data_IF_837827393796
#
_entry.id   IF_837827393796
#
_cell.length_a   1.000
_cell.length_b   1.000
_cell.length_c   1.000
_cell.angle_alpha   90.00
_cell.angle_beta   90.00
_cell.angle_gamma   90.00
#
_symmetry.space_group_name_H-M   'P 1'
#
loop_
_entity.id
_entity.type
_entity.pdbx_description
1 polymer ?
#
# COMPACT_ATOMS: atom_id res chain seq x y z
N UNK A 1 46.38 14.45 29.93
CA UNK A 1 45.88 13.03 29.99
C UNK A 1 44.74 13.46 28.73
N UNK A 2 44.86 12.88 27.71
CA UNK A 2 44.31 13.62 26.50
C UNK A 2 43.80 12.03 26.05
N UNK A 3 42.47 11.89 26.22
CA UNK A 3 41.42 10.48 26.01
C UNK A 3 41.44 10.51 24.26
N UNK A 4 42.04 10.25 23.60
CA UNK A 4 42.08 9.70 22.12
C UNK A 4 40.73 8.79 22.15
N UNK A 5 39.42 9.37 21.87
CA UNK A 5 38.65 8.11 21.77
C UNK A 5 38.65 7.96 19.68
N UNK A 6 39.22 6.63 19.77
CA UNK A 6 39.57 5.51 18.44
C UNK A 6 38.14 5.35 17.96
N UNK A 7 37.15 6.57 17.25
CA UNK A 7 36.20 5.58 16.35
C UNK A 7 36.84 4.95 15.02
N UNK A 8 37.13 4.09 15.43
CA UNK A 8 37.36 2.80 14.22
C UNK A 8 36.42 1.96 14.01
N UNK A 9 35.94 1.39 13.05
CA UNK A 9 35.24 0.02 12.61
C UNK A 9 33.64 0.75 12.54
N UNK A 10 33.14 1.36 11.78
CA UNK A 10 31.91 1.43 10.85
C UNK A 10 32.27 1.45 9.65
N UNK A 11 32.91 0.21 9.19
CA UNK A 11 33.02 -0.13 7.99
C UNK A 11 32.65 -1.99 7.59
N UNK A 12 31.34 -1.63 7.33
CA UNK A 12 31.13 -2.41 6.36
C UNK A 12 29.32 -2.71 6.33
N UNK A 13 28.56 -1.60 5.70
CA UNK A 13 27.53 -1.69 5.12
C UNK A 13 28.42 -2.49 4.03
N UNK A 14 27.68 -3.86 4.14
CA UNK A 14 27.93 -4.55 3.00
C UNK A 14 26.40 -3.88 2.14
N UNK A 15 26.86 -3.14 0.95
CA UNK A 15 25.82 -2.72 0.20
C UNK A 15 24.76 -4.14 -0.54
N UNK A 16 23.76 -4.63 0.34
CA UNK A 16 22.81 -5.32 0.54
C UNK A 16 22.21 -4.98 -0.60
N UNK A 17 22.18 -6.00 -1.70
CA UNK A 17 21.65 -6.54 -3.07
C UNK A 17 20.30 -5.90 -2.68
N UNK A 18 19.53 -4.92 -3.23
CA UNK A 18 18.03 -4.65 -2.86
C UNK A 18 17.53 -5.81 -4.15
N UNK A 19 16.80 -6.41 -3.63
CA UNK A 19 15.89 -7.21 -4.13
C UNK A 19 14.48 -7.24 -4.29
N UNK A 20 14.46 -7.53 -5.77
CA UNK A 20 12.51 -7.17 -5.90
C UNK A 20 11.85 -8.42 -5.09
N UNK A 21 12.07 -8.83 -5.52
CA UNK A 21 11.78 -10.80 -4.55
C UNK A 21 11.32 -10.28 -2.82
N UNK A 22 12.70 -9.41 -2.53
CA UNK A 22 12.22 -9.46 -1.11
C UNK A 22 11.19 -8.44 -0.61
N UNK A 23 11.05 -7.55 -1.37
CA UNK A 23 10.26 -6.23 -1.63
C UNK A 23 8.94 -6.92 -1.53
N UNK A 24 8.52 -7.71 -2.23
CA UNK A 24 7.51 -8.57 -3.22
C UNK A 24 7.05 -10.10 -1.68
N UNK A 25 7.76 -10.31 -1.15
CA UNK A 25 7.72 -11.08 -0.05
C UNK A 25 7.57 -10.44 1.32
N UNK A 26 8.15 -9.24 1.55
CA UNK A 26 8.11 -7.86 2.62
C UNK A 26 6.43 -7.52 2.43
N UNK A 27 5.79 -7.33 1.55
CA UNK A 27 4.78 -6.88 1.23
C UNK A 27 3.71 -7.35 1.11
N UNK A 28 3.36 -8.72 1.53
CA UNK A 28 2.31 -9.78 2.45
C UNK A 28 1.83 -8.63 3.40
N UNK A 29 2.84 -7.93 4.04
CA UNK A 29 2.17 -7.20 5.23
C UNK A 29 2.16 -5.86 4.62
N UNK A 30 0.48 -5.36 4.22
CA UNK A 30 0.57 -3.92 3.77
C UNK A 30 1.65 -3.44 4.07
N UNK A 31 2.64 -2.37 3.39
CA UNK A 31 3.37 -1.36 3.84
C UNK A 31 4.47 -2.17 3.98
N UNK A 32 4.92 -2.78 4.43
CA UNK A 32 6.44 -3.63 4.80
C UNK A 32 7.49 -3.42 3.32
N UNK A 33 6.78 -3.71 2.47
CA UNK A 33 7.73 -3.72 1.15
C UNK A 33 7.90 -2.31 0.59
N UNK A 34 7.20 -1.20 0.76
CA UNK A 34 7.25 0.32 0.84
C UNK A 34 8.46 0.44 1.65
N UNK A 35 8.20 -0.17 3.15
CA UNK A 35 9.57 0.27 4.09
C UNK A 35 10.56 -0.05 3.63
N UNK A 36 11.00 -0.96 2.62
CA UNK A 36 11.99 -1.59 2.47
C UNK A 36 12.39 -0.73 1.19
N UNK A 37 11.55 -0.14 0.18
CA UNK A 37 12.19 0.11 -1.09
C UNK A 37 11.83 1.53 -0.57
N UNK A 38 11.94 1.72 0.60
CA UNK A 38 12.42 3.52 1.02
C UNK A 38 11.31 4.58 0.84
N UNK A 39 10.08 3.88 0.63
CA UNK A 39 8.59 4.73 -0.14
C UNK A 39 7.96 4.40 1.58
N UNK A 40 8.06 5.11 2.46
CA UNK A 40 7.31 4.83 4.04
C UNK A 40 5.63 6.16 3.55
N UNK A 41 6.13 6.87 3.07
CA UNK A 41 5.38 7.85 2.77
C UNK A 41 3.91 7.48 2.26
N UNK A 42 3.53 6.08 1.41
CA UNK A 42 2.86 5.45 1.06
C UNK A 42 2.21 4.85 2.02
N UNK A 43 2.81 4.64 3.46
CA UNK A 43 2.10 3.44 4.10
C UNK A 43 0.83 4.07 4.78
N UNK A 44 0.87 5.49 5.08
CA UNK A 44 -0.04 5.98 5.77
C UNK A 44 -1.55 6.21 4.36
N UNK A 45 -1.27 6.49 3.22
CA UNK A 45 -2.19 5.92 2.29
C UNK A 45 -2.79 4.31 2.19
N UNK A 46 -2.15 3.81 2.16
CA UNK A 46 -2.07 2.24 2.39
C UNK A 46 -3.44 1.94 3.38
N UNK A 47 -2.82 2.21 4.51
CA UNK A 47 -3.95 1.95 5.82
C UNK A 47 -4.74 2.81 6.12
N UNK A 48 -4.74 3.92 5.17
CA UNK A 48 -6.10 4.89 5.15
C UNK A 48 -7.31 4.01 4.12
N UNK A 49 -6.83 3.38 3.08
CA UNK A 49 -7.20 3.33 2.37
C UNK A 49 -8.32 1.37 2.73
N UNK A 50 -7.17 0.95 3.33
CA UNK A 50 -8.08 -0.46 3.75
C UNK A 50 -8.69 -0.16 5.07
N UNK A 51 -8.16 0.79 5.75
CA UNK A 51 -9.46 1.23 7.25
C UNK A 51 -10.60 1.69 6.44
N UNK A 52 -10.74 2.40 5.27
CA UNK A 52 -11.90 2.99 4.93
C UNK A 52 -12.55 1.72 4.23
N UNK A 53 -11.89 0.62 3.41
CA UNK A 53 -12.60 -0.31 2.81
C UNK A 53 -12.80 -1.25 3.84
N UNK A 54 -12.58 -1.24 4.91
CA UNK A 54 -12.84 -2.11 6.23
C UNK A 54 -14.09 -1.66 7.11
N UNK A 55 -14.33 -0.45 7.25
CA UNK A 55 -15.66 0.23 7.35
C UNK A 55 -16.49 0.21 6.53
N UNK A 56 -16.46 0.73 5.03
CA UNK A 56 -17.69 0.11 4.52
C UNK A 56 -17.84 -1.84 3.92
N UNK A 57 -16.87 -2.25 3.97
CA UNK A 57 -17.12 -3.53 4.22
C UNK A 57 -18.18 -4.10 5.36
N UNK A 58 -17.74 -3.50 6.81
CA UNK A 58 -18.03 -3.74 7.84
C UNK A 58 -20.00 -3.01 7.67
N UNK A 59 -20.07 -1.89 7.25
CA UNK A 59 -21.18 -1.22 7.10
C UNK A 59 -22.17 -1.90 6.65
N UNK A 60 -21.79 -2.58 5.32
CA UNK A 60 -22.65 -3.32 4.44
C UNK A 60 -22.67 -4.62 4.96
N UNK A 61 -22.24 -5.47 5.55
CA UNK A 61 -22.27 -6.61 5.91
C UNK A 61 -23.48 -6.62 7.15
N UNK A 62 -23.28 -5.51 7.93
CA UNK A 62 -24.32 -5.27 9.35
C UNK A 62 -25.64 -4.71 8.76
N UNK A 63 -25.85 -4.32 7.01
CA UNK A 63 -27.43 -3.56 6.92
C UNK A 63 -27.38 -5.27 5.82
N UNK A 64 -26.76 -6.16 4.69
CA UNK A 64 -27.07 -7.25 4.27
C UNK A 64 -27.31 -8.39 5.63
N UNK A 65 -26.81 -8.36 6.80
CA UNK A 65 -27.32 -9.43 7.50
C UNK A 65 -28.43 -8.55 8.01
N UNK A 66 -28.97 -7.82 8.60
CA UNK A 66 -30.26 -6.64 8.97
C UNK A 66 -31.16 -7.51 8.02
N UNK A 67 -30.73 -7.38 7.00
CA UNK A 67 -32.10 -7.50 5.48
C UNK A 67 -32.61 -9.13 5.27
N UNK A 68 -31.18 -9.66 5.60
CA UNK A 68 -31.72 -11.33 5.54
C UNK A 68 -32.44 -11.70 6.56
N UNK A 69 -32.00 -11.61 7.84
CA UNK A 69 -32.67 -12.06 9.14
C UNK A 69 -34.12 -11.62 8.99
N UNK A 70 -34.60 -10.06 8.74
CA UNK A 70 -36.03 -9.93 8.01
C UNK A 70 -36.55 -10.92 6.98
N UNK A 71 -35.60 -10.95 5.99
CA UNK A 71 -36.37 -11.89 4.78
C UNK A 71 -36.44 -13.18 5.60
N UNK A 72 -35.78 -13.75 6.09
CA UNK A 72 -36.20 -15.28 7.12
C UNK A 72 -37.43 -14.95 7.72
N UNK A 73 -37.40 -14.01 8.61
CA UNK A 73 -38.34 -13.98 9.55
C UNK A 73 -39.53 -13.66 9.18
N UNK A 74 -39.90 -12.72 8.18
CA UNK A 74 -40.78 -13.01 7.33
C UNK A 74 -41.40 -13.77 6.71
N UNK A 75 -40.78 -15.19 6.00
CA UNK A 75 -40.73 -16.55 5.64
C UNK A 75 -41.34 -17.18 6.64
N UNK A 76 -41.14 -17.50 7.48
CA UNK A 76 -41.22 -18.17 8.62
C UNK A 76 -42.69 -17.58 9.18
N UNK A 77 -43.00 -16.37 9.53
CA UNK A 77 -44.07 -15.49 9.68
C UNK A 77 -44.92 -14.47 8.99
N UNK A 78 -45.67 -14.93 8.24
CA UNK A 78 -46.30 -14.10 7.15
C UNK A 78 -47.21 -13.18 7.51
N UNK A 79 -46.73 -11.90 7.62
CA UNK A 79 -47.71 -10.72 8.09
C UNK A 79 -46.97 -9.78 9.06
N UNK A 80 -45.82 -10.20 9.54
CA UNK A 80 -45.24 -10.20 10.40
C UNK A 80 -44.18 -9.36 10.31
N UNK A 81 -42.86 -8.33 10.87
CA UNK A 81 -41.70 -7.88 10.62
C UNK A 81 -41.01 -8.16 12.30
N UNK A 82 -39.92 -8.02 12.02
CA UNK A 82 -39.12 -7.81 12.79
C UNK A 82 -38.09 -6.98 13.15
N UNK A 83 -38.34 -5.35 12.08
CA UNK A 83 -38.42 -4.27 11.78
C UNK A 83 -39.20 -3.29 11.91
N UNK A 84 -39.70 -2.35 12.41
CA UNK A 84 -40.50 -1.47 12.84
C UNK A 84 -40.63 -0.68 11.81
N UNK A 85 -39.36 0.05 11.88
CA UNK A 85 -39.17 0.70 10.85
C UNK A 85 -39.18 0.46 9.20
N UNK A 86 -39.36 -0.76 9.18
CA UNK A 86 -39.73 -1.21 7.87
C UNK A 86 -41.28 -1.68 7.58
N UNK A 87 -41.74 -2.00 8.66
CA UNK A 87 -42.90 -2.82 8.71
C UNK A 87 -44.11 -2.16 7.11
N UNK A 88 -44.01 -0.89 6.73
CA UNK A 88 -44.65 -0.49 5.81
C UNK A 88 -44.27 -0.98 4.05
N UNK A 89 -42.83 -2.10 4.33
CA UNK A 89 -42.53 -2.10 2.92
C UNK A 89 -42.84 -3.74 2.94
N UNK A 90 -43.25 -3.52 1.20
CA UNK A 90 -43.63 -4.63 1.01
C UNK A 90 -42.28 -5.93 0.89
N UNK A 91 -42.18 -6.93 1.09
CA UNK A 91 -41.51 -8.21 1.14
C UNK A 91 -40.40 -8.52 -0.28
N UNK A 92 -40.98 -7.92 -0.86
CA UNK A 92 -40.35 -7.48 -2.51
C UNK A 92 -38.96 -6.54 -2.42
N UNK A 93 -39.15 -5.57 -1.55
CA UNK A 93 -38.61 -4.41 -1.61
C UNK A 93 -37.74 -4.97 -0.19
N UNK A 94 -37.75 -5.34 1.06
CA UNK A 94 -37.12 -5.94 1.68
C UNK A 94 -35.93 -7.06 1.36
N UNK A 95 -36.37 -7.87 -0.12
CA UNK A 95 -35.56 -8.73 -0.82
C UNK A 95 -34.75 -8.05 -0.99
N UNK A 96 -35.36 -6.96 -2.08
CA UNK A 96 -34.19 -5.94 -3.24
C UNK A 96 -33.36 -4.96 -2.02
N UNK A 97 -33.36 -4.47 -0.87
CA UNK A 97 -32.84 -4.33 -0.19
C UNK A 97 -31.72 -5.31 0.56
N UNK A 98 -31.91 -6.39 0.61
CA UNK A 98 -30.83 -7.45 1.07
C UNK A 98 -29.79 -7.86 -0.30
N UNK A 99 -30.61 -7.68 -1.40
CA UNK A 99 -29.53 -7.76 -2.32
C UNK A 99 -28.85 -6.82 -2.77
N UNK A 100 -28.64 -5.79 -2.65
CA UNK A 100 -28.22 -4.66 -2.86
C UNK A 100 -27.27 -4.79 -1.88
N UNK A 101 -26.87 -4.75 -0.91
CA UNK A 101 -26.11 -4.64 0.51
C UNK A 101 -25.02 -5.80 0.29
N UNK A 102 -25.68 -7.09 -0.33
CA UNK A 102 -25.09 -7.97 -0.28
C UNK A 102 -24.26 -8.16 -2.05
N UNK A 103 -24.79 -7.38 -2.64
CA UNK A 103 -24.14 -7.03 -3.98
C UNK A 103 -22.71 -6.37 -3.70
N UNK A 104 -22.63 -4.93 -3.05
CA UNK A 104 -22.37 -3.95 -2.58
C UNK A 104 -21.17 -5.00 -1.86
N UNK A 105 -21.77 -5.54 -0.54
CA UNK A 105 -20.56 -6.45 0.27
C UNK A 105 -19.32 -7.16 -0.46
N UNK A 106 -20.39 -7.79 -1.71
CA UNK A 106 -19.17 -8.66 -2.38
C UNK A 106 -18.39 -7.89 -3.03
N UNK A 107 -18.56 -6.74 -3.73
CA UNK A 107 -18.09 -6.11 -4.69
C UNK A 107 -16.83 -4.91 -3.73
N UNK A 108 -16.96 -4.70 -2.04
CA UNK A 108 -16.05 -4.19 -1.49
C UNK A 108 -15.03 -5.13 -1.44
N UNK A 109 -15.20 -6.30 -0.86
CA UNK A 109 -14.43 -7.79 -1.21
C UNK A 109 -13.92 -7.44 -2.04
N UNK A 110 -14.14 -7.32 -3.60
CA UNK A 110 -13.26 -7.83 -4.86
C UNK A 110 -12.37 -6.75 -5.11
N UNK A 111 -12.87 -5.16 -4.60
CA UNK A 111 -12.10 -4.09 -4.55
C UNK A 111 -10.95 -3.65 -3.67
N UNK A 112 -11.09 -4.72 -2.42
CA UNK A 112 -9.95 -4.94 -1.40
C UNK A 112 -8.87 -5.79 -2.13
N UNK A 113 -9.69 -6.98 -2.11
CA UNK A 113 -8.24 -7.53 -3.01
C UNK A 113 -7.36 -6.96 -4.07
N UNK A 114 -8.09 -6.57 -4.85
CA UNK A 114 -7.62 -5.80 -6.08
C UNK A 114 -6.77 -4.39 -5.38
N UNK A 115 -7.30 -3.72 -4.61
CA UNK A 115 -5.69 -2.90 -3.91
C UNK A 115 -5.28 -3.47 -3.20
N UNK A 116 -4.57 -4.74 -2.40
CA UNK A 116 -4.14 -5.36 -2.16
C UNK A 116 -3.13 -5.98 -3.57
N UNK A 117 -3.62 -6.53 -4.23
CA UNK A 117 -3.16 -6.81 -5.38
C UNK A 117 -2.02 -5.84 -5.83
N UNK A 118 -2.90 -4.63 -5.94
CA UNK A 118 -1.87 -3.58 -6.59
C UNK A 118 -0.68 -3.05 -5.57
N UNK A 119 -1.00 -3.22 -4.51
CA UNK A 119 0.19 -3.08 -3.51
C UNK A 119 1.18 -4.11 -3.50
N UNK A 120 1.00 -5.23 -3.86
CA UNK A 120 2.01 -6.11 -4.16
C UNK A 120 2.84 -5.59 -5.19
N UNK A 121 2.30 -5.54 -6.60
CA UNK A 121 2.79 -5.18 -7.77
C UNK A 121 3.76 -3.51 -7.49
N UNK A 122 3.20 -2.97 -6.86
CA UNK A 122 3.73 -1.55 -6.85
C UNK A 122 5.31 -1.68 -5.80
N UNK A 123 5.13 -2.94 -4.46
CA UNK A 123 6.62 -2.92 -4.38
C UNK A 123 7.26 -3.92 -4.82
N UNK A 124 6.80 -4.80 -6.14
CA UNK A 124 7.54 -5.61 -6.41
C UNK A 124 8.50 -4.94 -7.85
N UNK A 125 7.61 -3.69 -8.22
CA UNK A 125 8.04 -2.89 -9.18
C UNK A 125 9.13 -1.58 -8.98
N UNK A 126 9.19 -1.14 -7.87
CA UNK A 126 9.90 -0.44 -7.25
C UNK A 126 10.76 -1.09 -6.83
N UNK A 127 10.64 -2.12 -6.24
CA UNK A 127 12.15 -3.01 -5.79
C UNK A 127 13.07 -3.62 -7.33
N UNK A 128 12.35 -3.50 -8.63
CA UNK A 128 13.36 -3.51 -9.13
C UNK A 128 14.08 -2.56 -10.02
N UNK A 129 13.24 -0.99 -9.69
CA UNK A 129 13.46 -0.04 -10.49
C UNK A 129 14.83 0.35 -9.12
N UNK A 130 14.91 -0.02 -8.09
CA UNK A 130 15.53 0.53 -6.95
C UNK A 130 17.05 0.28 -7.36
N UNK A 131 17.23 -1.08 -7.77
CA UNK A 131 18.46 -1.85 -8.43
C UNK A 131 19.13 -0.02 -9.85
N UNK A 132 18.25 0.22 -10.60
CA UNK A 132 18.70 1.08 -11.68
C UNK A 132 19.06 2.56 -11.21
N UNK A 133 18.22 2.80 -10.12
CA UNK A 133 18.70 4.09 -9.45
C UNK A 133 19.99 4.20 -8.79
N UNK A 134 20.29 3.05 -7.67
CA UNK A 134 21.38 3.34 -7.34
C UNK A 134 22.66 2.77 -8.10
N UNK A 135 22.83 2.65 -9.45
CA UNK A 135 23.61 2.94 -10.53
C UNK A 135 24.38 4.06 -10.75
N UNK A 136 24.36 4.98 -9.69
CA UNK A 136 25.15 6.02 -10.31
C UNK A 136 26.49 6.31 -11.07
N UNK A 137 25.99 5.56 -11.69
CA UNK A 137 27.89 5.67 -13.03
C UNK A 137 27.80 6.89 -13.43
N UNK A 138 26.92 7.97 -13.57
CA UNK A 138 26.93 9.27 -13.68
C UNK A 138 27.07 10.47 -12.24
N UNK A 139 28.28 10.62 -12.09
CA UNK A 139 28.36 11.88 -11.21
C UNK A 139 28.58 13.35 -11.80
N UNK A 140 27.60 14.33 -11.31
CA UNK A 140 27.60 15.69 -12.16
C UNK A 140 28.25 16.58 -11.28
N UNK A 141 29.68 16.73 -11.06
CA UNK A 141 30.32 17.78 -10.41
C UNK A 141 31.61 18.47 -10.49
N UNK A 142 31.47 19.96 -9.79
CA UNK A 142 32.52 20.48 -10.28
C UNK A 142 33.66 20.33 -10.39
N UNK A 143 34.86 20.10 -11.13
CA UNK A 143 35.82 19.20 -11.25
C UNK A 143 36.45 20.65 -12.04
N UNK A 144 38.45 20.72 -11.81
CA UNK A 144 39.37 21.31 -12.07
C UNK A 144 39.74 21.07 -13.47
N UNK A 145 39.37 21.61 -14.69
CA UNK A 145 40.84 21.90 -15.69
C UNK A 145 42.07 22.57 -15.82
N UNK A 146 42.96 21.95 -16.60
CA UNK A 146 43.57 22.44 -16.29
C UNK A 146 43.89 23.14 -17.98
N UNK A 147 44.07 24.22 -17.77
CA UNK A 147 44.51 24.94 -19.47
C UNK A 147 46.02 25.61 -19.44
N UNK A 148 47.07 26.15 -20.44
CA UNK A 148 47.70 26.05 -20.65
C UNK A 148 47.90 27.79 -19.99
N UNK A 149 46.59 28.43 -19.45
CA UNK A 149 46.34 29.64 -19.11
C UNK A 149 45.95 29.64 -17.18
N UNK A 150 46.32 28.79 -16.84
CA UNK A 150 45.82 28.52 -15.52
C UNK A 150 44.60 27.05 -15.00
N UNK A 151 44.31 26.93 -13.95
CA UNK A 151 43.33 25.89 -13.61
C UNK A 151 41.84 26.84 -13.66
N UNK A 152 40.88 26.38 -14.27
CA UNK A 152 39.78 26.97 -14.44
C UNK A 152 38.48 26.06 -14.04
N UNK A 153 37.32 26.43 -13.13
CA UNK A 153 36.12 25.39 -12.51
C UNK A 153 35.65 25.05 -13.46
N UNK A 154 35.30 24.11 -13.93
CA UNK A 154 34.30 23.21 -14.70
C UNK A 154 33.30 22.48 -14.29
N UNK A 155 32.48 22.27 -14.52
CA UNK A 155 31.24 21.33 -14.60
C UNK A 155 31.68 20.03 -15.49
N UNK A 156 32.13 18.89 -14.55
CA UNK A 156 32.40 17.91 -14.97
C UNK A 156 31.51 16.67 -15.12
N UNK A 157 31.49 15.97 -15.57
CA UNK A 157 30.71 14.91 -16.13
C UNK A 157 31.36 13.50 -15.35
N UNK A 158 31.38 13.11 -14.85
CA UNK A 158 32.22 11.76 -14.20
C UNK A 158 31.27 10.43 -14.69
N UNK A 159 31.87 9.48 -15.31
CA UNK A 159 31.37 8.13 -15.87
C UNK A 159 32.36 7.28 -15.19
N UNK A 160 31.77 6.19 -14.15
CA UNK A 160 32.43 5.06 -13.47
C UNK A 160 32.27 3.82 -14.15
N UNK A 161 32.95 3.06 -15.25
CA UNK A 161 32.92 2.19 -15.98
C UNK A 161 33.30 0.65 -15.21
#
# INVERSE_FOLDING_TARGET
MIFIFHFSHFNSLQAQEHSATKALCLSILPGAGQVYNHQAWKIPIIYGAFSGMGYLIYDNYKSMKMFKDEVLFRVNNPGSTNLPDYASYPDNSIRSLYNSYNQTYQLMIIITVGIYALNLIDAYVFGHLFDFQMSDDISLGPSLMGTPFGVKPTLGVTINL
#
